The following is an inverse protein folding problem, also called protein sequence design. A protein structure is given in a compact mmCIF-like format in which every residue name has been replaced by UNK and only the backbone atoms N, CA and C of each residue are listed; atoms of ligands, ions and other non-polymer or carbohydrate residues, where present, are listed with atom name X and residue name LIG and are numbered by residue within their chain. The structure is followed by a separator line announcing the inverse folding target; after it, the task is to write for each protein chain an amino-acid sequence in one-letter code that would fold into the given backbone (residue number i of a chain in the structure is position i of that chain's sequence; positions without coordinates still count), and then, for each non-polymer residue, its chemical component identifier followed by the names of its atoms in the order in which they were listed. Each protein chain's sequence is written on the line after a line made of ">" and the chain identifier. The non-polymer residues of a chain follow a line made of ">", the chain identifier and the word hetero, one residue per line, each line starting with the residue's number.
data_IF_572795052964
#
_entry.id   IF_572795052964
#
_cell.length_a   1.000
_cell.length_b   1.000
_cell.length_c   1.000
_cell.angle_alpha   90.00
_cell.angle_beta   90.00
_cell.angle_gamma   90.00
#
_symmetry.space_group_name_H-M   'P 1'
#
loop_
_entity.id
_entity.type
_entity.pdbx_description
1 polymer ?
#
# COMPACT_ATOMS: atom_id res chain seq x y z
N UNK A 1 -7.21 32.27 2.68
CA UNK A 1 -5.76 30.75 2.98
C UNK A 1 -5.96 30.22 1.75
N UNK A 2 -4.62 30.12 1.32
CA UNK A 2 -4.19 30.28 -0.42
C UNK A 2 -3.90 28.67 -0.32
N UNK A 3 -4.77 27.50 -0.58
CA UNK A 3 -5.29 26.60 -0.95
C UNK A 3 -3.76 25.83 -1.51
N UNK A 4 -2.67 25.54 -1.03
CA UNK A 4 -1.81 24.50 -1.79
C UNK A 4 -2.21 23.57 -2.64
N UNK A 5 -1.96 23.49 -3.72
CA UNK A 5 -2.62 22.46 -4.76
C UNK A 5 -1.66 20.95 -4.08
N UNK A 6 -2.71 20.22 -4.02
CA UNK A 6 -2.15 18.91 -3.49
C UNK A 6 -1.59 18.14 -5.16
N UNK A 7 -0.32 17.37 -4.74
CA UNK A 7 0.31 16.92 -5.98
C UNK A 7 0.02 15.64 -6.15
N UNK A 8 0.45 15.24 -7.40
CA UNK A 8 0.71 13.61 -7.87
C UNK A 8 1.80 12.90 -6.67
N UNK A 9 2.45 13.33 -6.48
CA UNK A 9 3.67 13.05 -4.95
C UNK A 9 2.48 12.38 -4.07
N UNK A 10 1.55 13.82 -3.33
CA UNK A 10 0.62 13.31 -2.34
C UNK A 10 -0.78 12.52 -2.47
N UNK A 11 -1.01 12.33 -3.64
CA UNK A 11 -2.02 11.73 -3.65
C UNK A 11 -1.47 9.92 -3.77
N UNK A 12 -0.12 10.00 -4.34
CA UNK A 12 0.37 8.74 -4.60
C UNK A 12 0.80 8.21 -2.95
N UNK A 13 1.03 9.44 -2.22
CA UNK A 13 1.32 9.08 -0.53
C UNK A 13 -0.06 8.29 0.13
N UNK A 14 -1.00 9.12 -0.23
CA UNK A 14 -2.38 8.94 0.10
C UNK A 14 -2.79 7.75 -0.09
N UNK A 15 -2.99 7.17 -1.41
CA UNK A 15 -3.27 5.96 -1.65
C UNK A 15 -2.45 5.09 -1.27
N UNK A 16 -1.34 5.07 -0.86
CA UNK A 16 -0.44 3.88 -0.31
C UNK A 16 -1.14 3.77 1.14
N UNK A 17 -1.59 4.97 1.81
CA UNK A 17 -1.66 4.91 3.00
C UNK A 17 -3.16 4.46 3.25
N UNK A 18 -3.93 4.81 2.06
CA UNK A 18 -5.20 4.21 2.15
C UNK A 18 -5.45 2.55 1.85
N UNK A 19 -4.50 1.95 1.21
CA UNK A 19 -4.48 0.51 1.08
C UNK A 19 -3.94 0.07 2.00
N UNK A 20 -2.81 0.44 3.27
CA UNK A 20 -2.33 -0.28 4.28
C UNK A 20 -2.83 0.39 5.28
N UNK A 21 -3.06 1.26 5.35
CA UNK A 21 -4.01 2.16 6.94
C UNK A 21 -2.73 2.60 7.27
N UNK A 22 -1.59 2.11 8.33
CA UNK A 22 -0.28 3.01 9.02
C UNK A 22 0.54 2.34 8.94
N UNK A 23 1.50 3.54 7.94
CA UNK A 23 3.19 3.02 7.40
C UNK A 23 4.49 3.80 7.77
N UNK A 24 5.60 3.18 7.75
CA UNK A 24 6.72 4.50 8.43
C UNK A 24 6.64 4.68 6.97
N UNK A 25 7.72 6.07 6.35
CA UNK A 25 8.10 6.43 5.74
C UNK A 25 8.89 5.87 4.95
N UNK A 26 10.13 5.14 5.05
CA UNK A 26 10.48 4.09 3.90
C UNK A 26 9.51 3.15 3.23
N UNK A 27 8.70 2.31 3.64
CA UNK A 27 7.71 2.11 3.68
C UNK A 27 6.40 2.39 2.59
N UNK A 28 6.32 3.92 2.98
CA UNK A 28 5.59 4.52 1.95
C UNK A 28 6.21 4.90 0.66
N UNK A 29 7.95 4.70 0.91
CA UNK A 29 8.39 4.72 -0.39
C UNK A 29 8.62 3.86 -1.27
N UNK A 30 8.73 2.70 -0.95
CA UNK A 30 8.53 1.52 -1.67
C UNK A 30 7.64 1.25 -2.34
N UNK A 31 6.49 1.73 -1.83
CA UNK A 31 5.09 1.42 -2.43
C UNK A 31 4.79 2.41 -3.82
N UNK A 32 5.25 3.97 -3.39
CA UNK A 32 4.65 5.02 -3.82
C UNK A 32 5.38 5.09 -5.23
N UNK A 33 6.54 4.26 -4.55
CA UNK A 33 8.01 5.16 -6.00
C UNK A 33 8.09 6.79 -6.14
N UNK A 34 7.86 7.24 -4.75
CA UNK A 34 8.40 8.31 -3.97
C UNK A 34 9.36 8.11 -3.54
N UNK A 35 10.80 9.30 -3.65
CA UNK A 35 11.90 8.69 -2.91
C UNK A 35 11.83 9.10 -1.07
N UNK A 36 12.51 8.41 -0.23
CA UNK A 36 12.30 8.51 0.98
C UNK A 36 12.38 9.99 1.39
N UNK A 37 13.48 10.30 0.67
CA UNK A 37 13.55 12.22 1.61
C UNK A 37 12.43 12.88 1.21
N UNK A 38 11.76 12.87 -0.30
CA UNK A 38 10.89 13.43 -0.67
C UNK A 38 9.26 12.83 0.11
N UNK A 39 9.03 12.03 0.44
CA UNK A 39 8.13 10.89 1.62
C UNK A 39 7.85 12.00 2.91
N UNK A 40 9.42 11.92 3.70
CA UNK A 40 9.32 12.35 4.46
C UNK A 40 9.04 14.16 4.82
N UNK A 41 9.54 14.91 3.39
CA UNK A 41 9.25 16.04 3.37
C UNK A 41 7.46 16.45 3.03
N UNK A 42 7.12 15.76 2.13
CA UNK A 42 5.54 15.82 2.15
C UNK A 42 4.77 15.73 3.01
N UNK A 43 5.38 14.19 4.02
CA UNK A 43 4.49 13.80 5.08
C UNK A 43 4.31 14.75 6.36
N UNK A 44 5.20 15.78 6.58
CA UNK A 44 5.08 16.92 7.25
C UNK A 44 4.01 17.63 6.61
N UNK A 45 4.51 18.30 4.95
CA UNK A 45 3.59 19.12 4.48
C UNK A 45 2.00 18.99 4.64
N UNK A 46 1.99 17.45 4.65
CA UNK A 46 0.38 16.99 4.50
C UNK A 46 -0.17 17.20 5.89
N UNK A 47 0.76 16.85 6.95
CA UNK A 47 0.32 17.04 8.17
C UNK A 47 -0.06 18.43 8.83
N UNK A 48 0.64 19.67 8.45
CA UNK A 48 0.94 21.17 8.37
C UNK A 48 -0.93 20.88 7.66
N UNK A 49 -1.57 20.33 6.76
CA UNK A 49 -3.06 20.65 6.21
C UNK A 49 -3.92 19.70 6.59
N UNK A 50 -3.54 18.63 7.49
CA UNK A 50 -4.27 18.25 8.46
C UNK A 50 -4.80 16.84 7.43
N UNK A 51 -4.39 16.50 6.36
CA UNK A 51 -4.36 14.81 5.56
C UNK A 51 -3.93 13.79 6.04
N UNK A 52 -3.00 13.90 7.12
CA UNK A 52 -2.25 12.93 7.72
C UNK A 52 -1.68 12.92 9.09
N UNK A 53 -1.49 12.18 9.82
CA UNK A 53 -1.14 12.36 11.30
C UNK A 53 -0.36 10.90 11.30
N UNK A 54 0.63 11.30 12.55
CA UNK A 54 0.96 10.33 13.55
C UNK A 54 -0.05 9.08 13.80
N UNK A 55 0.61 7.75 13.49
CA UNK A 55 -0.39 7.35 14.32
C UNK A 55 -0.26 6.70 15.79
N UNK A 56 -1.43 6.42 16.23
CA UNK A 56 -1.43 5.96 17.61
C UNK A 56 -0.31 5.26 18.16
N UNK A 57 -0.03 4.23 17.38
CA UNK A 57 1.07 3.36 17.75
C UNK A 57 2.52 3.99 17.33
N UNK A 58 2.80 5.20 17.14
CA UNK A 58 3.93 6.22 16.66
C UNK A 58 4.73 5.91 17.98
N UNK A 59 6.22 5.82 18.50
CA UNK A 59 6.85 6.12 18.78
C UNK A 59 8.15 7.16 18.61
N UNK A 60 9.00 7.83 19.33
CA UNK A 60 10.02 8.76 18.62
C UNK A 60 11.07 8.20 17.93
N UNK A 61 11.18 6.95 18.52
CA UNK A 61 12.01 5.97 17.77
C UNK A 61 11.22 5.47 15.76
N UNK A 62 9.96 5.55 15.81
CA UNK A 62 9.33 4.98 15.14
C UNK A 62 8.36 5.76 14.68
N UNK A 63 8.15 6.44 13.93
CA UNK A 63 6.80 7.07 13.44
C UNK A 63 6.36 6.38 12.37
N UNK A 64 5.10 6.24 12.33
CA UNK A 64 4.13 5.39 11.63
C UNK A 64 2.99 6.31 11.05
N UNK A 65 3.19 7.14 9.74
CA UNK A 65 1.57 8.12 9.34
C UNK A 65 0.58 7.09 9.16
N UNK A 66 -0.91 7.38 9.14
CA UNK A 66 -1.98 7.24 8.71
C UNK A 66 -2.98 8.63 7.87
N UNK A 67 -3.55 8.09 7.55
CA UNK A 67 -4.77 9.24 6.92
C UNK A 67 -5.81 9.60 7.72
N UNK A 68 -5.81 10.94 8.38
CA UNK A 68 -6.71 11.78 9.18
C UNK A 68 -8.32 11.13 8.26
N UNK A 69 -9.88 11.60 8.97
CA UNK A 69 -10.63 11.54 8.79
C UNK A 69 -10.77 12.45 7.54
N UNK A 70 -9.92 13.62 7.20
CA UNK A 70 -10.02 14.55 6.12
C UNK A 70 -9.72 13.89 5.42
N UNK A 71 -8.15 13.43 5.24
CA UNK A 71 -7.39 13.08 4.32
C UNK A 71 -7.74 11.47 4.01
N UNK A 72 -8.58 10.58 4.85
CA UNK A 72 -9.57 10.06 3.82
C UNK A 72 -10.82 10.36 2.62
N UNK A 73 -11.75 10.99 3.18
CA UNK A 73 -12.46 12.39 2.04
C UNK A 73 -11.77 12.88 0.77
N UNK A 74 -10.59 12.89 1.08
CA UNK A 74 -10.12 13.52 0.22
C UNK A 74 -9.32 13.19 -0.38
N UNK A 75 -9.21 11.93 0.17
CA UNK A 75 -8.66 10.87 -1.04
C UNK A 75 -9.67 10.29 -1.93
N UNK A 76 -10.81 10.02 -1.26
CA UNK A 76 -11.79 9.73 -2.24
C UNK A 76 -12.32 10.31 -3.36
N UNK A 77 -12.37 11.91 -2.81
CA UNK A 77 -12.59 12.87 -3.97
C UNK A 77 -12.02 12.80 -5.06
N UNK A 78 -10.45 12.42 -4.77
CA UNK A 78 -9.58 12.67 -5.70
C UNK A 78 -9.36 11.35 -6.78
N UNK A 79 -9.99 10.46 -6.07
CA UNK A 79 -10.04 8.93 -6.83
C UNK A 79 -11.21 8.96 -7.76
N UNK A 80 -12.23 9.61 -7.48
CA UNK A 80 -13.81 10.09 -8.30
C UNK A 80 -13.10 10.63 -10.03
N UNK A 81 -12.03 11.43 -9.65
CA UNK A 81 -11.86 11.96 -10.93
C UNK A 81 -10.52 12.13 -11.45
N UNK A 82 -9.50 11.10 -10.77
CA UNK A 82 -7.94 11.46 -11.30
C UNK A 82 -7.37 10.38 -10.90
N UNK A 83 -8.50 8.79 -10.34
CA UNK A 83 -7.53 7.66 -10.08
C UNK A 83 -6.36 6.75 -10.80
N UNK A 84 -6.11 7.23 -12.25
CA UNK A 84 -5.68 6.68 -13.04
C UNK A 84 -4.10 7.37 -12.77
N UNK A 85 -4.05 8.69 -12.68
CA UNK A 85 -2.94 9.71 -12.49
C UNK A 85 -2.03 9.33 -11.38
N UNK A 86 -2.64 8.71 -10.28
CA UNK A 86 -1.87 8.68 -8.64
C UNK A 86 -2.36 7.36 -8.45
N UNK A 87 -2.81 6.28 -8.72
CA UNK A 87 -3.11 4.58 -8.26
C UNK A 87 -2.08 4.24 -8.20
N UNK A 88 -1.45 3.63 -6.95
CA UNK A 88 -0.16 2.63 -6.91
C UNK A 88 -0.25 1.48 -7.86
N UNK A 89 0.84 1.66 -8.82
CA UNK A 89 1.14 0.06 -9.48
C UNK A 89 2.16 -0.27 -9.49
N UNK A 90 1.76 -1.68 -9.40
CA UNK A 90 3.72 -2.53 -9.33
C UNK A 90 4.74 -2.05 -10.19
N UNK A 91 4.88 -1.07 -11.00
CA UNK A 91 5.85 -0.24 -11.74
C UNK A 91 6.40 0.89 -10.87
N UNK A 92 5.17 1.17 -10.08
CA UNK A 92 5.96 2.04 -9.48
C UNK A 92 6.87 1.27 -8.19
N UNK A 93 7.14 0.25 -7.54
CA UNK A 93 7.61 -0.45 -6.64
C UNK A 93 9.07 -0.57 -6.97
N UNK A 94 9.70 -0.56 -6.11
CA UNK A 94 11.45 -0.42 -6.31
C UNK A 94 11.54 -2.07 -7.00
N UNK A 95 12.41 -2.13 -7.52
CA UNK A 95 12.72 -3.19 -8.67
C UNK A 95 12.70 -4.77 -7.70
N UNK A 96 12.87 -4.62 -6.21
CA UNK A 96 13.43 -6.00 -5.54
C UNK A 96 12.00 -6.10 -5.02
N UNK A 97 10.86 -5.06 -4.28
CA UNK A 97 9.34 -5.37 -4.30
C UNK A 97 8.68 -5.72 -5.40
N UNK A 98 8.99 -4.71 -6.50
CA UNK A 98 8.12 -5.83 -7.92
C UNK A 98 8.59 -6.93 -8.35
N UNK A 99 9.36 -7.16 -8.10
CA UNK A 99 10.07 -8.86 -8.62
C UNK A 99 9.17 -9.77 -7.39
N UNK A 100 9.14 -9.42 -6.20
CA UNK A 100 9.00 -10.19 -5.06
C UNK A 100 7.17 -10.11 -4.99
N UNK A 101 6.56 -9.00 -5.18
CA UNK A 101 5.12 -9.05 -5.84
C UNK A 101 5.18 -10.24 -7.13
N UNK A 102 5.41 -9.98 -7.70
CA UNK A 102 5.45 -10.32 -9.16
C UNK A 102 5.39 -11.70 -9.34
N UNK A 103 5.90 -12.51 -8.46
CA UNK A 103 6.20 -13.88 -8.31
C UNK A 103 5.15 -14.29 -7.27
N UNK A 104 4.79 -13.47 -6.24
CA UNK A 104 3.37 -14.03 -5.50
C UNK A 104 1.98 -13.89 -7.00
N UNK A 105 2.19 -12.68 -7.42
CA UNK A 105 0.79 -13.02 -8.37
C UNK A 105 0.73 -13.61 -9.27
N UNK A 106 1.44 -13.70 -9.54
CA UNK A 106 1.51 -15.01 -10.71
C UNK A 106 0.96 -16.11 -9.78
N UNK A 107 1.37 -16.76 -8.88
CA UNK A 107 1.41 -17.71 -8.00
C UNK A 107 0.02 -18.23 -7.91
N UNK A 108 -0.44 -17.11 -7.00
CA UNK A 108 -1.90 -16.53 -7.09
C UNK A 108 -2.92 -17.05 -7.80
N UNK A 109 -2.24 -16.31 -9.22
CA UNK A 109 -3.48 -16.82 -10.50
C UNK A 109 -3.81 -18.47 -10.71
N UNK A 110 -2.11 -18.92 -10.30
CA UNK A 110 -2.33 -20.39 -10.82
C UNK A 110 -2.75 -21.25 -10.18
N UNK A 111 -2.73 -21.01 -8.65
CA UNK A 111 -3.40 -22.11 -7.61
C UNK A 111 -3.21 -21.47 -6.22
N UNK A 112 -3.98 -21.83 -5.38
CA UNK A 112 -4.30 -21.88 -3.55
C UNK A 112 -3.38 -22.01 -3.35
N UNK A 113 -3.12 -21.08 -2.09
CA UNK A 113 -1.24 -20.83 -1.26
C UNK A 113 -1.96 -20.31 -0.04
N UNK A 114 -0.97 -20.98 0.44
CA UNK A 114 -0.85 -20.54 2.06
C UNK A 114 -0.06 -19.57 2.23
N UNK A 115 -0.03 -18.62 3.54
CA UNK A 115 0.18 -17.42 3.81
C UNK A 115 2.16 -17.94 3.66
N UNK A 116 2.35 -18.65 4.16
CA UNK A 116 3.74 -19.39 4.28
C UNK A 116 4.44 -19.78 2.60
N UNK A 117 3.76 -20.45 2.09
CA UNK A 117 4.12 -20.55 0.49
C UNK A 117 4.57 -19.23 -0.07
N UNK A 118 3.61 -18.34 0.25
CA UNK A 118 3.56 -17.09 -0.41
C UNK A 118 5.15 -16.45 -0.23
N UNK A 119 5.15 -16.81 0.91
CA UNK A 119 6.25 -16.30 1.38
C UNK A 119 7.58 -16.57 0.94
N UNK A 120 7.42 -18.16 1.45
CA UNK A 120 8.71 -19.09 0.11
C UNK A 120 8.95 -18.35 -1.46
N UNK A 121 7.92 -18.36 -1.60
CA UNK A 121 7.79 -18.41 -3.33
C UNK A 121 8.65 -16.98 -3.57
N UNK A 122 7.75 -15.83 -3.26
CA UNK A 122 8.68 -14.80 -3.09
C UNK A 122 9.84 -14.45 -2.23
N UNK A 123 10.75 -14.92 -1.78
CA UNK A 123 11.59 -15.28 -0.40
C UNK A 123 11.45 -13.63 0.65
N UNK A 124 10.46 -13.55 0.74
CA UNK A 124 9.53 -12.37 1.38
C UNK A 124 9.70 -12.75 2.92
N UNK A 125 10.05 -11.26 3.41
CA UNK A 125 9.75 -11.34 5.35
C UNK A 125 8.82 -11.72 5.25
N UNK A 126 7.67 -11.50 6.88
CA UNK A 126 6.44 -11.65 7.27
C UNK A 126 5.73 -10.42 6.65
N UNK A 127 6.46 -9.44 6.81
CA UNK A 127 5.69 -8.34 6.84
C UNK A 127 5.58 -7.73 5.21
N UNK A 128 6.87 -7.79 4.40
CA UNK A 128 6.53 -7.63 2.93
C UNK A 128 5.80 -8.65 2.57
N UNK A 129 5.05 -9.80 2.99
CA UNK A 129 4.40 -10.38 2.08
C UNK A 129 2.64 -10.20 2.73
N UNK A 130 2.73 -10.00 3.74
CA UNK A 130 1.15 -9.50 4.06
C UNK A 130 1.19 -8.10 3.20
N UNK A 131 1.93 -7.30 3.49
CA UNK A 131 1.90 -5.98 2.39
C UNK A 131 1.52 -6.06 1.11
N UNK A 132 1.70 -7.51 0.26
CA UNK A 132 1.73 -7.23 -0.94
C UNK A 132 0.44 -8.22 -0.84
N UNK A 133 0.03 -9.38 -0.13
CA UNK A 133 -1.80 -9.66 -0.17
C UNK A 133 -2.02 -8.76 0.67
N UNK A 134 -2.57 -7.75 1.07
CA UNK A 134 -2.99 -6.41 1.18
C UNK A 134 -3.36 -5.87 -0.05
N UNK A 135 -2.08 -5.62 -1.01
CA UNK A 135 -2.23 -4.97 -1.85
C UNK A 135 -3.06 -5.37 -3.03
N UNK A 136 -2.48 -6.70 -3.26
CA UNK A 136 -3.66 -7.65 -3.91
C UNK A 136 -4.53 -7.61 -3.69
N UNK A 137 -5.10 -8.16 -2.53
CA UNK A 137 -6.74 -7.72 -1.75
C UNK A 137 -7.81 -6.32 -2.00
N UNK A 138 -6.32 -5.42 -2.08
CA UNK A 138 -7.26 -4.51 -2.00
C UNK A 138 -7.40 -4.14 -4.08
N UNK A 139 -6.92 -4.42 -5.00
CA UNK A 139 -6.59 -3.93 -6.36
C UNK A 139 -7.26 -5.50 -7.09
N UNK A 140 -7.31 -6.69 -6.75
CA UNK A 140 -7.99 -7.55 -7.25
C UNK A 140 -9.10 -8.26 -6.91
N UNK A 141 -9.44 -9.29 -6.93
CA UNK A 141 -10.55 -10.04 -6.28
C UNK A 141 -9.82 -11.34 -5.76
N UNK A 142 -8.97 -11.19 -4.38
CA UNK A 142 -8.17 -12.08 -3.59
C UNK A 142 -9.27 -12.92 -2.87
N UNK A 143 -9.23 -14.02 -3.15
CA UNK A 143 -10.27 -15.30 -2.21
C UNK A 143 -9.41 -15.66 -0.86
N UNK A 144 -10.22 -15.85 -0.37
CA UNK A 144 -9.72 -16.84 0.97
C UNK A 144 -10.57 -17.75 1.09
N UNK A 145 -9.68 -19.03 1.45
CA UNK A 145 -10.48 -20.29 1.79
C UNK A 145 -9.84 -20.86 2.91
N UNK A 146 -10.68 -21.31 4.08
CA UNK A 146 -9.81 -21.84 5.65
C UNK A 146 -9.81 -23.86 4.97
N UNK A 147 -8.96 -23.91 4.42
CA UNK A 147 -8.65 -25.48 4.01
C UNK A 147 -7.60 -26.09 5.34
N UNK A 148 -7.95 -27.44 6.07
CA UNK A 148 -6.97 -27.55 6.43
C UNK A 148 -6.84 -27.01 7.75
N UNK A 149 -7.30 -26.19 8.98
CA UNK A 149 -7.14 -25.18 9.52
C UNK A 149 -6.09 -24.19 9.30
N UNK A 150 -5.29 -23.80 7.65
CA UNK A 150 -4.82 -22.95 6.90
C UNK A 150 -5.80 -22.24 6.28
N UNK A 151 -5.39 -20.71 6.32
CA UNK A 151 -6.07 -19.63 5.15
C UNK A 151 -5.09 -19.77 4.05
N UNK A 152 -6.19 -20.64 2.71
CA UNK A 152 -5.31 -20.29 1.86
C UNK A 152 -5.77 -19.20 0.91
N UNK A 153 -5.31 -18.66 -0.40
CA UNK A 153 -4.81 -17.44 -1.15
C UNK A 153 -5.32 -17.76 -2.50
N UNK A 154 -5.78 -17.40 -3.46
CA UNK A 154 -6.23 -16.72 -4.59
C UNK A 154 -6.36 -16.09 -5.14
N UNK A 155 -5.95 -15.71 -6.46
CA UNK A 155 -6.87 -14.85 -7.37
C UNK A 155 -7.95 -15.34 -8.24
N UNK A 156 -9.49 -14.46 -8.16
CA UNK A 156 -10.30 -15.26 -9.13
C UNK A 156 -10.09 -14.62 -10.01
N UNK A 157 -10.16 -14.88 -11.27
CA UNK A 157 -10.77 -14.08 -12.67
C UNK A 157 -11.52 -15.05 -13.42
N UNK A 158 -13.07 -13.84 -13.31
CA UNK A 158 -14.28 -13.75 -13.84
C UNK A 158 -13.71 -14.34 -15.66
N UNK A 159 -14.59 -15.65 -15.59
CA UNK A 159 -14.31 -15.93 -17.14
C UNK A 159 -15.16 -15.18 -18.00
#
# INVERSE_FOLDING_TARGET
>A
MQGGDITIRELKIMDVLNIFGMLPANRISDFSGVAESTVNNKLKEMEEIGLVELSPTSTPLKKQWMLTTFGQVATDIFKENNYPYFMIVPENFSESNREKYNKIYEALLMDWHTFEEVRKISKSTKMEAKMFLRYIQYRYNLEESLSHKKIKYRIFQEE
#
